data_IF_592106775809
#
_entry.id   IF_592106775809
#
_cell.length_a   1.000
_cell.length_b   1.000
_cell.length_c   1.000
_cell.angle_alpha   90.00
_cell.angle_beta   90.00
_cell.angle_gamma   90.00
#
_symmetry.space_group_name_H-M   'P 1'
#
loop_
_entity.id
_entity.type
_entity.pdbx_description
1 polymer ?
#
# COMPACT_ATOMS: atom_id res chain seq x y z
N UNK A 1 -34.24 34.98 -8.57
CA UNK A 1 -33.25 34.08 -9.19
C UNK A 1 -32.07 33.70 -8.80
N UNK A 2 -31.15 34.34 -8.26
CA UNK A 2 -29.95 33.96 -7.61
C UNK A 2 -29.55 33.05 -6.98
N UNK A 3 -30.38 32.65 -6.04
CA UNK A 3 -29.86 31.80 -5.16
C UNK A 3 -30.79 30.20 -6.09
N UNK A 4 -31.69 30.18 -6.74
CA UNK A 4 -32.01 29.03 -7.36
C UNK A 4 -30.65 28.30 -8.74
N UNK A 5 -30.17 29.29 -9.17
CA UNK A 5 -29.09 29.44 -9.89
C UNK A 5 -27.71 28.69 -8.64
N UNK A 6 -27.52 29.26 -7.59
CA UNK A 6 -27.06 28.94 -6.89
C UNK A 6 -27.41 27.79 -6.19
N UNK A 7 -28.63 26.94 -5.93
CA UNK A 7 -28.37 25.68 -5.49
C UNK A 7 -28.23 24.81 -6.60
N UNK A 8 -28.86 25.23 -7.61
CA UNK A 8 -28.56 24.16 -8.85
C UNK A 8 -26.95 23.91 -8.72
N UNK A 9 -25.94 24.97 -8.83
CA UNK A 9 -24.30 24.52 -8.89
C UNK A 9 -24.33 23.99 -7.93
N UNK A 10 -24.69 24.12 -6.27
CA UNK A 10 -24.10 23.27 -5.39
C UNK A 10 -24.65 22.09 -5.62
N UNK A 11 -25.93 21.35 -6.13
CA UNK A 11 -26.53 20.30 -6.68
C UNK A 11 -25.71 19.09 -7.60
N UNK A 12 -24.85 20.46 -8.83
CA UNK A 12 -24.39 19.59 -9.62
C UNK A 12 -23.03 19.23 -8.88
N UNK A 13 -22.82 20.33 -8.17
CA UNK A 13 -20.75 20.17 -7.51
C UNK A 13 -21.33 18.74 -6.53
N UNK A 14 -22.20 18.99 -5.95
CA UNK A 14 -22.36 17.39 -4.90
C UNK A 14 -22.78 16.38 -5.76
N UNK A 15 -23.04 16.25 -7.03
CA UNK A 15 -23.44 14.82 -7.39
C UNK A 15 -22.06 14.66 -8.08
N UNK A 16 -21.08 15.52 -8.48
CA UNK A 16 -19.77 15.29 -8.75
C UNK A 16 -18.98 14.47 -8.03
N UNK A 17 -18.87 15.18 -6.86
CA UNK A 17 -18.43 14.61 -5.68
C UNK A 17 -18.75 13.31 -5.29
N UNK A 18 -19.45 13.35 -5.32
CA UNK A 18 -20.47 11.83 -4.63
C UNK A 18 -19.65 10.83 -5.87
N UNK A 19 -19.94 10.89 -7.20
CA UNK A 19 -19.37 9.89 -8.27
C UNK A 19 -17.86 9.84 -8.48
N UNK A 20 -17.35 10.82 -7.92
CA UNK A 20 -16.06 10.77 -8.19
C UNK A 20 -15.83 10.17 -6.66
N UNK A 21 -16.57 10.46 -4.98
CA UNK A 21 -16.16 9.22 -4.33
C UNK A 21 -16.13 7.61 -4.91
N UNK A 22 -17.86 7.60 -5.31
CA UNK A 22 -17.56 5.87 -5.40
C UNK A 22 -16.62 4.90 -6.04
N UNK A 23 -16.16 6.64 -7.41
CA UNK A 23 -14.97 5.65 -8.46
C UNK A 23 -14.18 5.53 -7.71
N UNK A 24 -13.54 6.55 -6.95
CA UNK A 24 -12.01 6.21 -5.82
C UNK A 24 -12.62 4.91 -4.63
N UNK A 25 -13.61 4.63 -4.28
CA UNK A 25 -14.03 3.37 -3.17
C UNK A 25 -14.67 1.83 -3.83
N UNK A 26 -14.59 2.07 -4.76
CA UNK A 26 -14.42 0.96 -6.51
C UNK A 26 -12.97 0.74 -6.75
N UNK A 27 -12.56 1.52 -7.00
CA UNK A 27 -10.79 1.32 -7.28
C UNK A 27 -10.04 0.75 -5.99
N UNK A 28 -10.41 1.63 -4.96
CA UNK A 28 -9.73 0.70 -3.65
C UNK A 28 -10.20 -0.15 -3.26
N UNK A 29 -11.54 -0.63 -3.42
CA UNK A 29 -11.98 -2.01 -3.45
C UNK A 29 -11.41 -2.99 -3.91
N UNK A 30 -11.51 -2.60 -5.65
CA UNK A 30 -10.26 -3.40 -6.61
C UNK A 30 -9.08 -3.52 -6.01
N UNK A 31 -8.40 -3.07 -5.76
CA UNK A 31 -7.08 -3.25 -5.27
C UNK A 31 -6.99 -3.90 -4.08
N UNK A 32 -8.01 -3.53 -2.96
CA UNK A 32 -8.10 -4.55 -1.82
C UNK A 32 -7.92 -5.85 -1.95
N UNK A 33 -9.01 -6.26 -3.03
CA UNK A 33 -9.18 -7.21 -3.71
C UNK A 33 -8.40 -8.28 -3.97
N UNK A 34 -7.50 -7.58 -4.94
CA UNK A 34 -6.36 -7.95 -5.72
C UNK A 34 -4.49 -8.58 -4.96
N UNK A 35 -4.88 -7.44 -3.97
CA UNK A 35 -3.78 -7.57 -2.44
C UNK A 35 -3.96 -9.05 -1.51
N UNK A 36 -5.47 -8.99 -1.55
CA UNK A 36 -5.93 -10.65 -0.37
C UNK A 36 -5.93 -11.27 -1.40
N UNK A 37 -5.69 -11.54 -3.11
CA UNK A 37 -5.81 -12.65 -3.75
C UNK A 37 -4.16 -12.89 -3.73
N UNK A 38 -3.38 -11.87 -3.51
CA UNK A 38 -1.85 -12.34 -3.86
C UNK A 38 -1.31 -12.19 -2.97
N UNK A 39 -1.63 -11.65 -1.32
CA UNK A 39 -0.88 -12.11 -0.57
C UNK A 39 -0.67 -13.73 0.36
N UNK A 40 -1.43 -14.37 0.08
CA UNK A 40 -1.52 -16.10 0.09
C UNK A 40 -0.37 -16.60 -0.61
N UNK A 41 -0.37 -16.38 -1.97
CA UNK A 41 0.56 -16.77 -3.23
C UNK A 41 2.03 -16.38 -2.78
N UNK A 42 2.20 -15.37 -2.62
CA UNK A 42 3.28 -15.06 -1.94
C UNK A 42 3.59 -15.15 -0.99
N UNK A 43 3.10 -15.61 0.09
CA UNK A 43 3.47 -16.21 1.54
C UNK A 43 4.29 -17.90 0.83
N UNK A 44 3.04 -18.52 0.12
CA UNK A 44 3.16 -19.93 -0.50
C UNK A 44 5.19 -20.05 -0.27
N UNK A 45 4.82 -18.73 -1.92
CA UNK A 45 6.85 -18.70 -2.87
C UNK A 45 7.81 -19.12 -1.63
N UNK A 46 7.25 -17.72 -0.66
CA UNK A 46 8.58 -17.30 0.79
C UNK A 46 8.80 -18.91 0.87
N UNK A 47 7.67 -19.37 1.40
CA UNK A 47 7.74 -20.62 2.01
C UNK A 47 8.46 -21.65 1.71
N UNK A 48 7.84 -22.09 0.16
CA UNK A 48 8.47 -23.00 -0.65
C UNK A 48 10.11 -22.77 -0.62
N UNK A 49 10.49 -21.61 -0.80
CA UNK A 49 11.69 -21.14 -1.08
C UNK A 49 12.52 -21.08 -0.17
N UNK A 50 12.23 -21.05 1.06
CA UNK A 50 12.94 -21.04 2.39
C UNK A 50 14.03 -22.31 2.50
N UNK A 51 13.64 -23.28 2.40
CA UNK A 51 15.05 -24.82 2.11
C UNK A 51 16.11 -24.32 1.10
N UNK A 52 16.05 -23.63 0.06
CA UNK A 52 16.99 -23.34 -0.77
C UNK A 52 17.45 -22.15 -0.85
N UNK A 53 17.14 -21.02 0.45
CA UNK A 53 17.66 -19.86 1.12
C UNK A 53 18.76 -20.64 1.67
N UNK A 54 18.42 -21.65 2.62
CA UNK A 54 18.88 -21.88 3.84
C UNK A 54 20.46 -23.20 3.48
N UNK A 55 19.86 -23.61 2.30
CA UNK A 55 21.69 -24.82 1.71
C UNK A 55 22.39 -23.96 1.14
N UNK A 56 21.68 -22.41 0.24
CA UNK A 56 22.97 -21.49 -0.04
C UNK A 56 23.43 -20.34 1.06
N UNK A 57 22.82 -20.73 2.43
CA UNK A 57 23.50 -19.65 3.41
C UNK A 57 22.63 -18.19 3.28
N UNK A 58 21.43 -18.29 2.39
CA UNK A 58 21.17 -16.91 1.99
C UNK A 58 20.21 -15.98 3.09
N UNK A 59 20.82 -15.44 3.92
CA UNK A 59 20.41 -14.43 4.63
C UNK A 59 18.76 -13.52 4.43
N UNK A 60 18.00 -13.20 3.52
CA UNK A 60 17.34 -13.01 3.14
C UNK A 60 16.03 -11.92 4.58
N UNK A 61 15.64 -13.37 4.77
CA UNK A 61 14.72 -12.74 5.72
C UNK A 61 15.10 -11.74 6.78
N UNK A 62 16.17 -12.16 7.12
CA UNK A 62 17.18 -11.31 8.45
C UNK A 62 17.34 -9.99 7.68
N UNK A 63 18.07 -9.82 6.66
CA UNK A 63 18.03 -8.50 5.80
C UNK A 63 16.32 -8.22 5.40
N UNK A 64 15.57 -8.30 5.68
CA UNK A 64 14.36 -7.87 5.49
C UNK A 64 13.94 -7.08 6.70
N UNK A 65 14.19 -8.49 8.08
CA UNK A 65 13.47 -7.81 9.18
C UNK A 65 14.64 -6.45 9.75
N UNK A 66 15.59 -6.44 9.68
CA UNK A 66 16.75 -5.37 9.71
C UNK A 66 16.42 -4.33 8.62
N UNK A 67 15.53 -4.55 7.77
CA UNK A 67 15.54 -3.23 6.93
C UNK A 67 14.07 -2.56 7.43
N UNK A 68 12.81 -3.28 8.16
CA UNK A 68 12.09 -3.12 8.79
C UNK A 68 12.31 -2.39 9.92
N UNK A 69 13.06 -2.73 10.49
CA UNK A 69 13.60 -2.51 11.86
C UNK A 69 13.93 -0.62 11.24
N UNK A 70 14.80 -0.94 10.67
CA UNK A 70 15.41 0.34 10.30
C UNK A 70 14.72 1.30 9.76
N UNK A 71 13.90 0.94 9.33
CA UNK A 71 12.75 2.25 9.12
C UNK A 71 11.55 2.77 9.67
N UNK A 72 12.24 2.30 10.72
CA UNK A 72 11.55 2.90 12.34
C UNK A 72 12.61 3.96 12.55
N UNK A 73 13.60 4.24 12.08
CA UNK A 73 14.66 5.16 13.00
C UNK A 73 14.80 6.21 12.74
N UNK A 74 14.97 7.16 13.62
CA UNK A 74 15.27 8.97 13.27
C UNK A 74 16.23 9.42 12.38
N UNK A 75 15.79 9.86 11.29
CA UNK A 75 16.52 10.22 10.11
C UNK A 75 17.77 10.16 10.32
N UNK A 76 18.63 10.92 10.99
CA UNK A 76 20.12 10.49 11.08
C UNK A 76 20.26 9.29 11.33
N UNK A 77 19.95 8.40 11.99
CA UNK A 77 20.30 7.01 12.10
C UNK A 77 20.07 6.52 11.00
N UNK A 78 18.97 6.69 10.08
CA UNK A 78 18.60 5.47 9.37
C UNK A 78 19.20 5.88 7.92
N UNK A 79 19.75 7.13 7.44
CA UNK A 79 20.75 7.65 6.89
C UNK A 79 21.85 7.15 7.05
N UNK A 80 22.45 6.62 8.35
CA UNK A 80 23.78 6.63 8.74
C UNK A 80 23.93 4.73 8.84
N UNK A 81 22.16 4.04 8.91
CA UNK A 81 22.56 2.39 8.31
C UNK A 81 22.66 2.54 7.24
N UNK A 82 22.12 3.39 6.47
CA UNK A 82 21.97 3.08 4.94
C UNK A 82 23.21 3.80 4.02
N UNK A 83 23.88 4.25 4.56
CA UNK A 83 25.51 4.72 4.09
C UNK A 83 26.33 3.41 4.86
N UNK A 84 26.11 2.70 5.49
CA UNK A 84 26.80 1.75 6.14
C UNK A 84 26.89 0.46 4.69
#
# INVERSE_FOLDING_TARGET
EWELRQRRELAGACNELVASKERVAAAIAAARSRLDALAPHLREVLKATKPLQECLALRLDERRDEARAASLLPPPLFLLYANA
#
